data_IF_345313545399
#
_entry.id   IF_345313545399
#
_cell.length_a   1.000
_cell.length_b   1.000
_cell.length_c   1.000
_cell.angle_alpha   90.00
_cell.angle_beta   90.00
_cell.angle_gamma   90.00
#
_symmetry.space_group_name_H-M   'P 1'
#
loop_
_entity.id
_entity.type
_entity.pdbx_description
1 polymer ?
#
# COMPACT_ATOMS: atom_id res chain seq x y z
N UNK A 1 -1.46 -7.55 -16.14
CA UNK A 1 -2.87 -7.61 -15.60
C UNK A 1 -3.20 -5.94 -16.46
N UNK A 2 -4.27 -5.84 -17.59
CA UNK A 2 -4.95 -5.12 -17.13
C UNK A 2 -6.07 -5.29 -16.35
N UNK A 3 -6.61 -4.37 -15.86
CA UNK A 3 -8.13 -4.23 -15.17
C UNK A 3 -9.06 -4.84 -15.72
N UNK A 4 -9.19 -6.30 -16.19
CA UNK A 4 -10.28 -6.80 -16.71
C UNK A 4 -11.55 -6.80 -16.26
N UNK A 5 -12.66 -6.62 -16.70
CA UNK A 5 -14.10 -6.68 -16.02
C UNK A 5 -14.55 -7.48 -14.96
N UNK A 6 -15.34 -7.33 -14.07
CA UNK A 6 -16.02 -7.71 -13.01
C UNK A 6 -16.66 -8.85 -13.93
N UNK A 7 -16.70 -10.00 -13.53
CA UNK A 7 -17.43 -11.51 -13.73
C UNK A 7 -17.67 -11.65 -12.17
N UNK A 8 -19.45 -11.85 -12.14
CA UNK A 8 -20.27 -12.32 -11.18
C UNK A 8 -19.73 -14.03 -10.84
N UNK A 9 -18.56 -14.31 -9.64
CA UNK A 9 -18.61 -15.55 -9.40
C UNK A 9 -18.81 -15.91 -7.69
N UNK A 10 -20.30 -15.83 -7.46
CA UNK A 10 -20.73 -16.17 -6.17
C UNK A 10 -19.66 -17.29 -5.70
N UNK A 11 -19.37 -16.69 -4.38
CA UNK A 11 -18.77 -18.09 -3.75
C UNK A 11 -19.71 -17.79 -2.40
N UNK A 12 -19.66 -19.17 -1.71
CA UNK A 12 -21.33 -18.58 -0.98
C UNK A 12 -20.34 -18.86 0.46
N UNK A 13 -21.19 -17.97 1.74
CA UNK A 13 -20.68 -17.35 2.79
C UNK A 13 -19.99 -18.67 3.42
N UNK A 14 -19.05 -18.57 4.09
CA UNK A 14 -18.15 -19.70 4.57
C UNK A 14 -18.80 -19.43 6.50
N UNK A 15 -19.36 -20.64 6.65
CA UNK A 15 -20.37 -20.94 8.08
C UNK A 15 -19.34 -21.10 8.87
N UNK A 16 -18.73 -20.59 9.93
CA UNK A 16 -17.83 -20.90 10.75
C UNK A 16 -18.91 -20.94 12.04
N UNK A 17 -19.46 -22.07 12.15
CA UNK A 17 -20.22 -21.41 14.22
C UNK A 17 -19.00 -22.73 14.76
N UNK A 18 -18.03 -21.24 15.12
CA UNK A 18 -17.29 -21.93 16.30
C UNK A 18 -18.11 -21.24 17.53
N UNK A 19 -18.55 -22.18 18.39
CA UNK A 19 -18.94 -21.04 19.84
C UNK A 19 -17.82 -21.12 20.74
N UNK A 20 -17.72 -19.79 21.16
CA UNK A 20 -16.75 -19.18 22.31
C UNK A 20 -16.30 -17.45 22.23
N UNK A 21 -16.61 -17.10 23.26
CA UNK A 21 -17.19 -15.54 23.98
C UNK A 21 -18.01 -14.77 23.37
N UNK A 22 -19.47 -14.72 23.83
CA UNK A 22 -20.01 -13.59 23.87
C UNK A 22 -19.35 -12.61 25.25
N UNK A 23 -18.44 -12.00 24.27
CA UNK A 23 -18.01 -10.52 25.24
C UNK A 23 -17.84 -9.08 24.31
N UNK A 24 -18.97 -8.44 24.89
CA UNK A 24 -19.08 -6.69 24.21
C UNK A 24 -19.00 -6.91 23.04
N UNK A 25 -19.36 -7.38 21.73
CA UNK A 25 -19.78 -7.02 20.74
C UNK A 25 -20.82 -5.25 21.06
N UNK A 26 -19.98 -4.27 20.66
CA UNK A 26 -21.24 -3.05 20.68
C UNK A 26 -21.84 -3.33 19.67
N UNK A 27 -23.04 -3.08 19.43
CA UNK A 27 -24.15 -3.17 17.98
C UNK A 27 -23.90 -1.88 17.63
N UNK A 28 -23.29 -2.12 16.77
CA UNK A 28 -23.17 -0.40 15.27
C UNK A 28 -23.72 -1.13 14.00
N UNK A 29 -25.13 -0.30 13.55
CA UNK A 29 -25.10 -0.73 12.08
C UNK A 29 -24.56 -0.07 11.38
N UNK A 30 -23.85 -0.47 9.92
CA UNK A 30 -23.24 -0.12 8.88
C UNK A 30 -24.12 0.47 8.05
N UNK A 31 -24.88 1.25 7.97
CA UNK A 31 -25.34 1.87 6.88
C UNK A 31 -24.61 1.84 5.32
N UNK A 32 -25.32 1.57 4.47
CA UNK A 32 -24.31 1.94 3.19
C UNK A 32 -24.85 3.79 2.50
N UNK A 33 -23.85 4.54 3.05
CA UNK A 33 -23.90 5.92 2.43
C UNK A 33 -23.87 5.80 0.76
N UNK A 34 -23.34 5.35 0.40
CA UNK A 34 -22.84 5.37 -1.51
C UNK A 34 -22.68 3.62 -2.08
N UNK A 35 -22.91 3.83 -3.07
CA UNK A 35 -21.94 2.77 -3.66
C UNK A 35 -20.29 2.42 -3.28
N UNK A 36 -19.73 3.38 -2.69
CA UNK A 36 -18.37 3.54 -2.21
C UNK A 36 -18.41 2.89 -1.12
N UNK A 37 -18.83 3.57 -0.09
CA UNK A 37 -18.64 3.41 1.33
C UNK A 37 -20.04 3.57 2.21
N UNK A 38 -19.36 2.96 3.68
CA UNK A 38 -20.52 2.91 4.47
C UNK A 38 -20.67 4.22 5.37
N UNK A 39 -21.65 4.61 6.11
CA UNK A 39 -21.86 5.77 6.58
C UNK A 39 -20.89 5.32 8.36
N UNK A 40 -20.17 6.90 8.39
CA UNK A 40 -19.49 6.31 9.96
C UNK A 40 -19.90 6.47 10.86
N UNK A 41 -20.45 5.05 11.95
CA UNK A 41 -21.11 5.07 12.93
C UNK A 41 -20.42 5.63 14.26
N UNK A 42 -18.87 5.95 14.34
CA UNK A 42 -18.43 6.95 15.04
C UNK A 42 -18.53 8.24 14.93
N UNK A 43 -18.68 9.10 14.15
CA UNK A 43 -18.74 10.12 13.21
C UNK A 43 -18.26 11.39 14.03
N UNK A 44 -19.73 11.51 15.03
CA UNK A 44 -19.29 12.21 16.18
C UNK A 44 -18.77 11.66 17.62
N UNK A 45 -18.24 10.58 17.89
CA UNK A 45 -17.79 10.33 19.13
C UNK A 45 -16.65 9.08 18.43
N UNK A 46 -15.03 9.40 18.16
CA UNK A 46 -14.78 8.12 17.72
C UNK A 46 -14.01 7.44 19.04
N UNK A 47 -14.24 8.38 20.57
CA UNK A 47 -13.85 7.25 21.69
C UNK A 47 -14.71 6.74 22.33
N UNK A 48 -16.02 6.35 21.75
CA UNK A 48 -17.30 5.44 21.43
C UNK A 48 -16.59 3.83 20.93
N UNK A 49 -15.97 4.09 20.37
CA UNK A 49 -15.02 3.24 19.58
C UNK A 49 -13.26 2.73 19.78
N UNK A 50 -12.78 3.70 20.20
CA UNK A 50 -11.77 3.52 20.02
C UNK A 50 -11.25 2.82 21.09
N UNK A 51 -11.69 2.98 22.41
CA UNK A 51 -11.74 2.42 23.59
C UNK A 51 -11.93 0.81 23.79
N UNK A 52 -13.15 0.61 23.37
CA UNK A 52 -13.08 -0.72 23.07
C UNK A 52 -11.44 -2.00 22.13
N UNK A 53 -11.15 -1.06 21.97
CA UNK A 53 -10.01 -1.69 21.11
C UNK A 53 -8.47 -1.86 21.76
N UNK A 54 -8.93 -2.39 22.85
CA UNK A 54 -7.54 -2.81 23.90
C UNK A 54 -6.14 -3.13 23.46
N UNK A 55 -4.98 -3.37 23.84
CA UNK A 55 -3.97 -3.99 23.52
C UNK A 55 -4.57 -5.69 23.30
N UNK A 56 -5.28 -5.83 24.33
CA UNK A 56 -5.74 -7.29 24.54
C UNK A 56 -6.77 -8.14 23.21
N UNK A 57 -7.45 -6.78 22.98
CA UNK A 57 -8.26 -7.32 21.52
C UNK A 57 -7.94 -7.22 20.40
N UNK A 58 -6.53 -6.21 20.41
CA UNK A 58 -5.82 -6.30 19.20
C UNK A 58 -5.46 -7.67 19.02
N UNK A 59 -4.67 -8.29 20.11
CA UNK A 59 -3.65 -9.50 19.92
C UNK A 59 -4.51 -10.66 19.67
N UNK A 60 -6.18 -10.83 20.37
CA UNK A 60 -7.26 -11.70 19.92
C UNK A 60 -7.22 -11.43 18.29
N UNK A 61 -7.87 -10.29 18.14
CA UNK A 61 -8.00 -10.09 16.60
C UNK A 61 -6.55 -10.84 15.87
N UNK A 62 -5.35 -10.73 15.79
CA UNK A 62 -4.35 -10.94 15.31
C UNK A 62 -4.34 -12.74 15.02
N UNK A 63 -4.69 -13.23 16.66
CA UNK A 63 -4.58 -14.40 15.92
C UNK A 63 -5.60 -15.09 15.26
N UNK A 64 -6.90 -14.60 15.37
CA UNK A 64 -8.06 -14.98 14.63
C UNK A 64 -7.72 -14.85 13.14
N UNK A 65 -7.14 -13.81 12.80
CA UNK A 65 -7.07 -13.87 11.35
C UNK A 65 -5.20 -14.38 10.97
N UNK A 66 -4.23 -14.58 11.55
CA UNK A 66 -3.24 -15.85 11.54
C UNK A 66 -4.16 -17.00 11.39
N UNK A 67 -4.74 -17.66 12.37
CA UNK A 67 -5.54 -18.49 12.12
C UNK A 67 -6.16 -18.72 11.20
N UNK A 68 -7.10 -17.92 10.42
CA UNK A 68 -7.41 -18.05 8.91
C UNK A 68 -6.43 -18.03 7.90
N UNK A 69 -5.64 -17.40 7.64
CA UNK A 69 -4.45 -17.25 7.07
C UNK A 69 -3.67 -18.32 6.80
N UNK A 70 -3.03 -19.39 7.49
CA UNK A 70 -2.73 -20.51 7.66
C UNK A 70 -2.95 -21.01 7.44
N UNK A 71 -4.54 -21.44 7.41
CA UNK A 71 -5.52 -22.88 7.28
C UNK A 71 -5.93 -22.08 5.41
N UNK A 72 -5.90 -21.10 4.50
CA UNK A 72 -5.97 -20.62 3.52
C UNK A 72 -6.01 -22.27 2.32
N UNK A 73 -6.77 -22.61 2.11
CA UNK A 73 -6.59 -23.82 0.45
C UNK A 73 -5.97 -22.48 -0.97
N UNK A 74 -4.46 -22.30 -1.00
CA UNK A 74 -4.03 -21.56 -1.75
C UNK A 74 -4.35 -22.38 -3.15
N UNK A 75 -5.23 -22.20 -4.06
CA UNK A 75 -4.97 -22.71 -5.68
C UNK A 75 -4.06 -22.95 -6.29
N UNK A 76 -3.73 -24.26 -6.98
CA UNK A 76 -2.26 -24.39 -7.74
C UNK A 76 -1.80 -22.71 -8.48
N UNK A 77 -2.78 -22.15 -8.81
CA UNK A 77 -3.11 -21.76 -10.43
C UNK A 77 -2.53 -19.97 -9.70
N UNK A 78 -3.22 -20.26 -8.33
CA UNK A 78 -2.24 -18.53 -7.75
C UNK A 78 -1.01 -18.33 -7.46
N UNK A 79 -0.66 -19.48 -7.24
CA UNK A 79 0.84 -19.95 -7.23
C UNK A 79 1.82 -19.31 -8.21
N UNK A 80 1.24 -19.43 -9.61
CA UNK A 80 1.82 -18.73 -10.69
C UNK A 80 2.15 -17.28 -10.40
N UNK A 81 1.18 -16.36 -9.53
CA UNK A 81 1.37 -15.00 -9.44
C UNK A 81 3.01 -15.04 -8.75
N UNK A 82 3.64 -13.96 -9.04
CA UNK A 82 4.92 -14.34 -8.27
C UNK A 82 4.96 -12.51 -7.75
N UNK A 83 4.35 -11.76 -8.16
CA UNK A 83 4.40 -10.34 -6.84
C UNK A 83 3.60 -10.72 -5.39
N UNK A 84 3.95 -9.55 -4.59
CA UNK A 84 3.22 -9.83 -3.06
C UNK A 84 1.93 -8.88 -3.20
N UNK A 85 1.32 -8.25 -4.32
CA UNK A 85 0.25 -7.89 -4.03
C UNK A 85 -0.81 -8.40 -4.24
N UNK A 86 -1.31 -9.26 -4.82
CA UNK A 86 -2.25 -10.71 -5.04
C UNK A 86 -1.45 -11.70 -4.45
N UNK A 87 -0.31 -12.05 -5.19
CA UNK A 87 0.24 -13.38 -5.05
C UNK A 87 0.82 -14.09 -3.46
N UNK A 88 1.06 -15.48 -3.73
CA UNK A 88 1.00 -16.10 -2.04
C UNK A 88 2.17 -15.34 -1.36
N UNK A 89 3.12 -15.06 -1.80
CA UNK A 89 4.29 -13.94 -1.13
C UNK A 89 3.92 -13.14 -0.63
N UNK A 90 2.54 -12.45 -0.49
CA UNK A 90 1.97 -11.32 0.46
C UNK A 90 1.27 -12.14 1.39
N UNK A 91 0.51 -13.16 1.95
CA UNK A 91 0.43 -13.97 2.81
C UNK A 91 1.26 -14.31 3.26
N UNK A 92 2.68 -14.86 3.17
CA UNK A 92 3.79 -15.25 3.32
C UNK A 92 4.19 -13.99 4.22
N UNK A 93 4.66 -12.63 3.63
CA UNK A 93 4.77 -11.46 4.22
C UNK A 93 3.92 -10.95 5.55
N UNK A 94 2.74 -11.49 5.30
CA UNK A 94 2.11 -10.76 6.23
C UNK A 94 2.33 -11.49 7.78
N UNK A 95 2.56 -13.07 7.49
CA UNK A 95 2.55 -14.49 8.42
C UNK A 95 4.21 -13.68 9.09
N UNK A 96 5.09 -13.60 8.38
CA UNK A 96 6.89 -13.08 8.62
C UNK A 96 6.58 -12.09 9.52
N UNK A 97 5.31 -10.62 9.38
CA UNK A 97 5.47 -10.08 9.72
C UNK A 97 4.66 -9.90 11.60
N UNK A 98 4.02 -11.12 11.64
CA UNK A 98 3.65 -11.47 12.55
C UNK A 98 4.68 -12.63 13.58
N UNK A 99 4.67 -13.19 13.38
CA UNK A 99 6.01 -14.01 13.74
C UNK A 99 7.26 -13.03 14.68
N UNK A 100 7.20 -11.94 13.79
CA UNK A 100 7.84 -10.28 13.85
C UNK A 100 7.85 -9.58 15.80
N UNK A 101 6.76 -10.31 15.63
CA UNK A 101 6.03 -9.39 17.29
C UNK A 101 6.03 -10.57 18.10
N UNK A 102 5.93 -9.42 19.50
CA UNK A 102 5.99 -10.33 20.98
C UNK A 102 4.90 -11.32 21.58
N UNK A 103 4.18 -11.07 20.78
CA UNK A 103 2.80 -11.33 21.29
C UNK A 103 2.15 -13.18 21.21
N UNK A 104 3.79 -13.97 21.16
CA UNK A 104 3.40 -15.40 20.55
C UNK A 104 2.69 -16.16 19.88
N UNK A 105 3.16 -15.43 18.75
CA UNK A 105 2.53 -16.22 17.27
C UNK A 105 3.75 -16.50 16.44
N UNK A 106 3.64 -17.91 16.48
CA UNK A 106 5.13 -18.40 15.22
C UNK A 106 4.53 -19.08 14.28
N UNK A 107 4.51 -18.43 13.28
CA UNK A 107 4.16 -19.21 11.94
C UNK A 107 5.00 -18.80 10.61
N UNK A 108 6.25 -18.62 11.14
CA UNK A 108 7.38 -18.57 10.11
C UNK A 108 7.37 -20.04 9.05
N UNK A 109 7.07 -20.96 9.62
CA UNK A 109 7.24 -22.08 8.83
C UNK A 109 6.00 -22.18 8.14
N UNK A 110 5.15 -21.59 8.15
CA UNK A 110 3.96 -21.86 7.34
C UNK A 110 4.15 -20.83 6.24
N UNK A 111 4.36 -19.39 6.67
CA UNK A 111 5.17 -18.62 5.46
C UNK A 111 6.36 -19.19 4.41
N UNK A 112 7.02 -20.11 4.92
CA UNK A 112 8.31 -20.54 4.36
C UNK A 112 7.56 -21.69 3.29
N UNK A 113 6.31 -22.37 3.75
CA UNK A 113 6.03 -23.38 2.58
C UNK A 113 5.35 -23.05 1.78
N UNK A 114 4.36 -21.87 2.53
CA UNK A 114 3.78 -21.01 0.88
C UNK A 114 4.93 -20.40 -0.11
N UNK A 115 6.19 -19.97 0.43
CA UNK A 115 7.69 -19.15 -0.73
C UNK A 115 7.77 -20.39 -1.27
N UNK A 116 8.27 -21.80 -0.49
CA UNK A 116 8.67 -23.00 -1.22
C UNK A 116 8.22 -23.59 -2.49
N UNK A 117 6.87 -23.36 -2.06
CA UNK A 117 5.16 -23.72 -3.62
C UNK A 117 5.33 -22.79 -4.07
N UNK A 118 5.47 -21.78 -3.73
CA UNK A 118 5.42 -20.58 -5.16
C UNK A 118 6.49 -20.99 -5.82
N UNK A 119 7.64 -20.86 -5.19
CA UNK A 119 9.19 -20.84 -6.21
C UNK A 119 9.33 -22.46 -6.98
N UNK A 120 8.04 -23.43 -6.89
CA UNK A 120 8.53 -24.34 -7.23
C UNK A 120 7.31 -24.16 -8.66
N UNK A 121 6.44 -23.69 -8.51
CA UNK A 121 5.06 -23.53 -9.34
C UNK A 121 5.54 -22.18 -10.35
N UNK A 122 6.64 -21.04 -9.89
CA UNK A 122 6.28 -19.99 -10.89
C UNK A 122 7.27 -20.09 -12.06
N UNK A 123 6.72 -19.59 -12.98
CA UNK A 123 6.89 -20.08 -14.72
C UNK A 123 7.54 -19.20 -15.12
N UNK A 124 8.65 -19.02 -16.32
CA UNK A 124 8.99 -17.76 -16.62
C UNK A 124 8.43 -16.78 -17.17
N UNK A 125 8.59 -15.98 -16.75
CA UNK A 125 8.07 -14.65 -16.50
C UNK A 125 8.80 -13.36 -18.16
N UNK A 126 8.50 -12.67 -18.35
CA UNK A 126 9.04 -11.68 -19.21
C UNK A 126 10.26 -10.77 -18.47
N UNK A 127 11.22 -10.52 -18.67
CA UNK A 127 12.60 -9.75 -18.13
C UNK A 127 11.82 -8.79 -17.90
N UNK A 128 10.75 -7.99 -18.46
CA UNK A 128 10.21 -6.67 -17.79
C UNK A 128 9.27 -7.28 -16.76
N UNK A 129 8.12 -8.16 -16.78
CA UNK A 129 7.95 -8.34 -15.70
C UNK A 129 8.71 -8.72 -14.53
N UNK A 130 9.60 -9.82 -14.82
CA UNK A 130 10.66 -9.60 -13.45
C UNK A 130 10.87 -8.33 -12.65
N UNK A 131 11.23 -7.41 -13.45
CA UNK A 131 11.85 -6.42 -12.87
C UNK A 131 10.60 -5.40 -11.85
N UNK A 132 9.67 -6.03 -12.24
CA UNK A 132 8.32 -5.48 -10.87
C UNK A 132 8.29 -5.82 -9.04
N UNK A 133 7.71 -4.52 -8.64
CA UNK A 133 8.75 -4.96 -7.13
C UNK A 133 6.69 -5.75 -6.95
N UNK A 134 6.00 -5.25 -6.37
CA UNK A 134 4.80 -5.69 -5.93
C UNK A 134 3.79 -6.48 -6.75
N UNK A 135 3.71 -6.21 -8.17
CA UNK A 135 3.10 -7.25 -9.00
C UNK A 135 4.33 -8.41 -9.88
N UNK A 136 5.27 -8.65 -9.27
CA UNK A 136 6.01 -9.37 -10.37
C UNK A 136 7.27 -10.27 -9.33
N UNK A 137 8.01 -10.65 -9.95
CA UNK A 137 9.73 -11.52 -9.02
C UNK A 137 10.64 -10.31 -8.76
N UNK A 138 10.66 -9.53 -8.47
CA UNK A 138 11.67 -8.93 -7.52
C UNK A 138 10.74 -8.66 -5.97
N UNK A 139 9.94 -8.53 -6.02
CA UNK A 139 8.53 -8.94 -4.71
C UNK A 139 9.05 -10.05 -4.64
N UNK A 140 8.56 -11.01 -5.06
CA UNK A 140 9.31 -12.38 -4.53
C UNK A 140 10.58 -12.58 -3.91
N UNK A 141 11.33 -12.11 -4.61
CA UNK A 141 12.64 -12.24 -3.95
C UNK A 141 12.34 -11.49 -2.90
N UNK A 142 12.16 -9.91 -2.89
CA UNK A 142 12.30 -9.60 -1.45
C UNK A 142 11.53 -10.14 -0.20
N UNK A 143 10.38 -10.91 -0.55
CA UNK A 143 9.98 -11.61 1.08
C UNK A 143 10.84 -12.96 0.98
N UNK A 144 11.83 -13.84 0.11
CA UNK A 144 12.55 -14.60 0.54
C UNK A 144 13.82 -14.20 0.87
N UNK A 145 14.19 -13.07 0.92
CA UNK A 145 15.04 -12.24 1.45
C UNK A 145 15.03 -12.07 2.98
N UNK A 146 13.25 -11.51 3.47
CA UNK A 146 13.02 -11.47 4.80
C UNK A 146 12.59 -12.56 4.97
N UNK A 147 12.44 -13.42 4.46
CA UNK A 147 12.69 -14.91 4.99
C UNK A 147 13.97 -15.85 5.34
N UNK A 148 14.96 -15.19 4.96
CA UNK A 148 16.21 -15.93 5.00
C UNK A 148 16.24 -17.22 4.12
N UNK A 149 15.54 -17.15 3.21
CA UNK A 149 15.31 -18.07 1.97
C UNK A 149 16.86 -18.17 1.15
N UNK A 150 16.71 -16.32 0.97
CA UNK A 150 18.18 -16.10 -0.24
C UNK A 150 18.91 -15.08 0.44
N UNK A 151 20.27 -14.91 0.68
CA UNK A 151 20.98 -14.11 1.41
C UNK A 151 21.19 -12.76 0.70
N UNK A 152 22.20 -11.68 1.31
CA UNK A 152 21.94 -10.08 0.41
C UNK A 152 22.76 -10.10 -0.66
N UNK A 153 23.82 -11.28 -0.45
CA UNK A 153 24.36 -11.10 -2.37
C UNK A 153 23.92 -11.85 -2.98
N UNK A 154 22.66 -12.88 -2.93
CA UNK A 154 22.12 -13.93 -4.31
C UNK A 154 21.19 -12.31 -4.45
N UNK A 155 20.14 -12.20 -3.65
CA UNK A 155 19.41 -11.02 -3.91
C UNK A 155 19.77 -9.68 -4.71
N UNK A 156 21.17 -9.04 -4.13
CA UNK A 156 21.83 -7.84 -4.67
C UNK A 156 22.37 -8.38 -6.55
N UNK A 157 22.90 -9.49 -6.54
CA UNK A 157 22.82 -10.15 -7.90
C UNK A 157 21.72 -10.28 -8.52
N UNK A 158 20.35 -10.98 -7.95
CA UNK A 158 19.35 -10.67 -9.20
C UNK A 158 18.86 -9.25 -9.61
N UNK A 159 19.07 -7.84 -8.47
CA UNK A 159 18.80 -7.02 -8.83
C UNK A 159 19.69 -6.52 -9.76
N UNK A 160 20.86 -6.49 -9.74
CA UNK A 160 21.89 -5.97 -10.87
C UNK A 160 21.41 -6.37 -11.95
N UNK A 161 21.14 -7.80 -12.60
CA UNK A 161 20.77 -8.31 -13.29
C UNK A 161 19.57 -7.79 -13.85
N UNK A 162 18.66 -6.93 -13.75
CA UNK A 162 17.43 -6.21 -13.90
C UNK A 162 17.76 -4.99 -13.94
N UNK A 163 18.94 -4.50 -13.56
CA UNK A 163 19.39 -2.87 -13.98
C UNK A 163 19.68 -2.79 -15.26
N UNK A 164 20.01 -3.63 -15.97
CA UNK A 164 20.53 -3.08 -17.64
C UNK A 164 18.95 -2.51 -18.16
N UNK A 165 18.11 -3.57 -17.94
CA UNK A 165 16.38 -3.76 -18.65
C UNK A 165 16.07 -1.97 -17.98
N UNK A 166 15.57 -1.69 -16.84
CA UNK A 166 15.30 -0.86 -16.07
C UNK A 166 15.73 0.26 -16.36
N UNK A 167 17.25 0.50 -16.67
CA UNK A 167 17.60 1.36 -17.43
C UNK A 167 17.17 1.94 -19.02
N UNK A 168 16.82 1.49 -19.41
CA UNK A 168 16.27 1.32 -20.87
C UNK A 168 14.51 2.02 -20.68
N UNK A 169 14.53 2.78 -21.74
CA UNK A 169 13.61 3.57 -22.25
C UNK A 169 12.07 2.00 -22.58
N UNK A 170 10.92 2.70 -22.93
CA UNK A 170 9.93 1.80 -23.12
C UNK A 170 9.97 0.75 -22.32
N UNK A 171 10.77 -0.36 -21.91
CA UNK A 171 11.23 -1.43 -20.96
C UNK A 171 9.57 -2.32 -20.65
N UNK A 172 8.72 -1.67 -19.98
CA UNK A 172 7.50 -2.49 -19.85
C UNK A 172 6.09 -2.07 -21.10
N UNK A 173 6.85 -1.29 -22.27
CA UNK A 173 5.91 -0.40 -22.91
C UNK A 173 4.72 -0.39 -22.63
N UNK A 174 3.94 -0.36 -21.43
CA UNK A 174 2.85 0.07 -20.69
C UNK A 174 2.60 1.59 -19.92
N UNK A 175 4.25 1.67 -19.67
CA UNK A 175 4.80 3.17 -18.92
C UNK A 175 5.95 2.71 -17.99
N UNK A 176 6.91 2.89 -17.85
CA UNK A 176 7.61 2.77 -17.27
C UNK A 176 8.07 3.14 -15.76
N UNK A 177 7.29 3.91 -15.44
CA UNK A 177 7.76 4.48 -14.47
C UNK A 177 7.05 4.29 -12.75
N UNK A 178 5.69 3.94 -12.98
CA UNK A 178 4.79 3.87 -11.54
C UNK A 178 5.18 2.73 -10.52
N UNK A 179 4.42 2.66 -9.33
CA UNK A 179 4.81 1.61 -8.27
C UNK A 179 4.61 0.24 -8.81
N UNK A 180 3.30 -0.12 -9.41
CA UNK A 180 3.50 -1.20 -9.31
C UNK A 180 4.37 -2.43 -10.35
N UNK A 181 4.54 -1.95 -11.82
CA UNK A 181 5.07 -2.89 -12.95
C UNK A 181 6.99 -1.83 -12.63
N UNK A 182 6.92 -0.61 -12.68
CA UNK A 182 8.39 0.30 -12.84
C UNK A 182 9.22 1.18 -12.24
N UNK A 183 9.94 1.69 -12.48
CA UNK A 183 11.52 2.02 -11.83
C UNK A 183 10.81 2.64 -10.30
N UNK A 184 9.79 3.30 -10.27
CA UNK A 184 9.29 3.76 -8.32
C UNK A 184 9.37 2.73 -7.98
N UNK A 185 8.33 1.56 -8.54
CA UNK A 185 8.09 0.53 -7.64
C UNK A 185 10.04 -0.30 -7.49
N UNK A 186 10.22 -0.18 -8.78
CA UNK A 186 11.99 -0.85 -8.50
C UNK A 186 12.75 -0.34 -7.74
N UNK A 187 13.20 1.06 -7.01
CA UNK A 187 13.12 2.02 -6.33
C UNK A 187 12.72 1.88 -4.83
N UNK A 188 11.19 1.47 -4.41
CA UNK A 188 10.81 1.17 -3.49
C UNK A 188 11.08 -0.23 -2.93
N UNK A 189 11.24 -1.52 -3.30
CA UNK A 189 12.17 -2.22 -3.25
C UNK A 189 13.03 -2.16 -2.40
N UNK A 190 14.09 -1.55 -2.85
CA UNK A 190 16.08 -1.07 -2.73
C UNK A 190 15.52 -0.08 -1.05
N UNK A 191 14.35 0.61 -1.19
CA UNK A 191 14.27 1.33 0.15
C UNK A 191 13.57 1.03 1.31
N UNK A 192 13.06 -0.69 1.00
CA UNK A 192 11.94 -1.09 2.20
C UNK A 192 13.40 -2.08 2.62
N UNK A 193 14.00 -2.71 1.68
CA UNK A 193 15.05 -3.56 2.23
C UNK A 193 16.54 -2.48 3.15
N UNK A 194 17.12 -1.76 2.43
CA UNK A 194 17.39 -0.88 3.22
C UNK A 194 17.11 -0.31 4.93
N UNK A 195 16.03 -0.15 5.21
CA UNK A 195 14.77 -0.11 6.30
C UNK A 195 14.81 -0.91 7.36
N UNK A 196 14.40 -2.49 6.75
CA UNK A 196 13.99 -3.50 7.24
C UNK A 196 15.58 -4.82 7.54
N UNK A 197 16.87 -4.35 6.08
CA UNK A 197 17.41 -4.90 6.53
C UNK A 197 19.06 -4.14 7.25
N UNK A 198 19.53 -3.07 7.23
CA UNK A 198 19.92 -1.97 6.53
C UNK A 198 21.23 -2.25 6.13
N UNK A 199 21.49 -2.66 5.00
CA UNK A 199 22.13 -2.64 3.94
C UNK A 199 21.88 -1.97 2.16
N UNK A 200 22.81 -1.52 1.79
CA UNK A 200 22.33 -1.02 0.56
C UNK A 200 22.74 -1.60 -0.77
N UNK A 201 21.37 -2.15 -1.69
CA UNK A 201 21.86 -3.30 -2.64
C UNK A 201 22.23 -2.68 -3.47
N UNK A 202 22.27 -1.40 -3.62
CA UNK A 202 22.97 -0.83 -5.65
C UNK A 202 24.09 0.17 -5.03
N UNK A 203 24.89 0.56 -5.41
CA UNK A 203 25.75 2.05 -5.68
C UNK A 203 24.93 2.88 -5.68
N UNK A 204 25.16 4.31 -5.07
CA UNK A 204 24.74 5.78 -5.17
C UNK A 204 24.60 5.85 -6.66
N UNK A 205 25.45 5.73 -7.74
CA UNK A 205 25.21 5.84 -8.61
C UNK A 205 24.68 5.27 -9.81
N UNK A 206 24.26 3.74 -9.82
CA UNK A 206 23.25 2.92 -9.97
C UNK A 206 21.85 3.72 -9.55
N UNK A 207 21.73 4.24 -8.04
CA UNK A 207 20.70 4.49 -7.69
C UNK A 207 20.28 6.04 -8.64
N UNK A 208 21.14 6.59 -8.60
CA UNK A 208 21.21 8.09 -9.49
C UNK A 208 21.10 7.82 -10.80
N UNK A 209 21.10 6.51 -11.45
CA UNK A 209 20.84 6.12 -13.10
C UNK A 209 19.55 6.02 -13.09
N UNK A 210 18.58 5.17 -11.86
CA UNK A 210 17.40 4.61 -12.19
C UNK A 210 16.43 6.42 -11.99
N UNK A 211 17.04 6.72 -10.81
CA UNK A 211 16.21 8.27 -10.34
C UNK A 211 16.34 9.58 -12.18
N UNK A 212 17.34 9.23 -12.70
CA UNK A 212 17.56 10.12 -13.72
C UNK A 212 16.46 9.40 -14.90
N UNK A 213 16.17 8.69 -15.06
CA UNK A 213 15.69 7.85 -16.10
C UNK A 213 13.90 8.66 -15.62
N UNK A 214 13.76 7.77 -14.58
CA UNK A 214 12.55 8.61 -14.12
C UNK A 214 11.71 9.97 -14.13
N UNK A 215 13.08 10.93 -13.81
CA UNK A 215 12.82 12.52 -14.41
C UNK A 215 13.31 13.17 -15.70
N UNK A 216 13.35 12.02 -16.58
CA UNK A 216 14.03 12.32 -17.71
C UNK A 216 13.00 11.84 -18.91
N UNK A 217 11.81 10.82 -18.35
CA UNK A 217 11.22 10.67 -18.87
C UNK A 217 9.86 11.28 -18.82
N UNK A 218 9.87 11.80 -17.31
CA UNK A 218 8.47 12.69 -16.51
C UNK A 218 8.59 14.18 -17.04
N UNK A 219 9.87 14.59 -17.77
CA UNK A 219 9.79 16.36 -17.99
C UNK A 219 9.38 15.83 -19.81
N UNK A 220 10.46 15.04 -20.07
CA UNK A 220 9.62 14.56 -21.91
C UNK A 220 8.42 14.77 -21.92
N UNK A 221 7.67 13.40 -21.14
CA UNK A 221 6.08 13.22 -21.13
C UNK A 221 5.69 14.72 -20.97
N UNK A 222 5.82 15.48 -20.04
CA UNK A 222 5.54 16.68 -19.64
C UNK A 222 5.31 17.99 -20.73
N UNK A 223 6.67 17.75 -20.76
CA UNK A 223 6.94 18.91 -22.27
C UNK A 223 5.82 18.27 -23.66
N UNK A 224 5.94 17.00 -24.08
CA UNK A 224 5.67 16.80 -25.14
C UNK A 224 3.87 16.98 -25.31
N UNK A 225 3.35 16.63 -23.77
CA UNK A 225 1.87 16.83 -23.76
C UNK A 225 0.91 17.73 -23.01
N UNK A 226 2.20 19.05 -23.07
CA UNK A 226 2.06 20.08 -22.26
C UNK A 226 1.53 20.43 -20.80
N UNK A 227 1.83 19.49 -20.02
CA UNK A 227 1.05 19.03 -18.88
C UNK A 227 1.46 20.07 -18.20
N UNK A 228 0.30 20.52 -17.28
CA UNK A 228 0.75 21.74 -16.40
C UNK A 228 1.80 21.44 -15.52
N UNK A 229 2.00 19.95 -15.00
CA UNK A 229 3.29 20.04 -13.69
C UNK A 229 4.32 19.23 -14.41
N UNK A 230 5.39 20.15 -13.99
CA UNK A 230 6.84 19.82 -14.65
C UNK A 230 6.52 18.23 -14.62
N UNK A 231 6.88 17.05 -14.04
CA UNK A 231 6.52 16.03 -13.89
C UNK A 231 5.66 15.41 -14.27
N UNK A 232 5.16 14.49 -15.44
CA UNK A 232 3.93 13.86 -15.40
C UNK A 232 3.76 12.37 -16.52
N UNK A 233 3.13 11.28 -16.33
CA UNK A 233 3.42 10.40 -16.36
C UNK A 233 2.30 9.13 -16.94
N UNK A 234 2.45 8.34 -17.90
CA UNK A 234 1.30 7.52 -18.56
C UNK A 234 1.43 6.74 -17.70
N UNK A 235 0.08 5.55 -17.56
CA UNK A 235 0.43 3.95 -17.21
C UNK A 235 -0.67 3.36 -18.52
N UNK A 236 -0.72 2.49 -19.22
CA UNK A 236 -1.70 2.23 -19.87
C UNK A 236 -2.58 3.02 -21.37
N UNK A 237 -1.74 4.17 -21.05
CA UNK A 237 -1.82 5.66 -22.32
C UNK A 237 -2.81 6.70 -21.70
N UNK A 238 -3.00 6.32 -20.15
CA UNK A 238 -3.81 7.39 -19.21
C UNK A 238 -2.88 7.87 -18.17
N UNK A 239 -2.91 9.07 -18.14
CA UNK A 239 -2.58 9.95 -16.98
C UNK A 239 -2.65 9.73 -15.75
N UNK A 240 -2.35 9.34 -14.89
CA UNK A 240 -2.98 8.25 -13.53
C UNK A 240 -2.31 9.56 -12.31
N UNK A 241 -3.07 9.92 -11.64
CA UNK A 241 -2.86 10.67 -10.30
C UNK A 241 -2.44 9.80 -8.99
N UNK A 242 -3.16 8.68 -8.37
CA UNK A 242 -3.14 8.12 -7.63
C UNK A 242 -1.83 7.70 -7.22
N UNK A 243 -1.43 6.49 -5.95
CA UNK A 243 -0.36 6.25 -5.46
C UNK A 243 0.33 4.46 -6.42
N UNK A 244 -0.94 3.92 -6.49
CA UNK A 244 -0.45 2.69 -7.12
C UNK A 244 0.26 3.02 -8.69
N UNK A 245 -0.39 3.92 -9.73
CA UNK A 245 -0.55 4.27 -11.49
C UNK A 245 0.23 5.53 -11.65
N UNK A 246 0.49 6.13 -10.89
CA UNK A 246 0.16 7.59 -10.89
C UNK A 246 1.21 8.18 -10.38
N UNK A 247 0.82 9.80 -10.68
CA UNK A 247 2.11 10.46 -10.11
C UNK A 247 2.43 10.31 -8.37
N UNK A 248 1.23 10.42 -7.76
CA UNK A 248 1.61 10.78 -6.56
C UNK A 248 2.52 9.47 -5.94
N UNK A 249 2.13 7.95 -6.22
CA UNK A 249 3.27 7.52 -5.78
C UNK A 249 5.14 7.55 -6.26
N UNK A 250 5.23 8.27 -7.62
CA UNK A 250 6.28 8.19 -8.44
C UNK A 250 7.37 9.50 -7.53
N UNK A 251 5.98 10.41 -7.08
CA UNK A 251 6.43 11.63 -6.32
C UNK A 251 7.00 11.61 -4.52
N UNK A 252 6.73 10.16 -4.24
CA UNK A 252 6.81 9.64 -3.33
C UNK A 252 7.90 8.87 -3.09
N UNK A 253 8.50 8.33 -4.24
CA UNK A 253 9.79 7.58 -4.39
C UNK A 253 10.58 8.62 -4.82
N UNK A 254 10.31 9.24 -5.34
CA UNK A 254 11.72 10.54 -5.74
C UNK A 254 11.80 11.68 -4.37
N UNK A 255 10.73 11.50 -3.70
CA UNK A 255 11.41 12.24 -1.90
C UNK A 255 11.67 11.58 -1.41
N UNK A 256 11.61 10.34 -1.16
CA UNK A 256 12.60 8.90 -0.28
C UNK A 256 13.91 9.43 -0.71
N UNK A 257 14.51 9.57 -1.94
CA UNK A 257 15.65 9.44 -2.54
C UNK A 257 15.97 11.20 -2.89
N UNK A 258 15.51 11.76 -2.21
CA UNK A 258 15.78 13.33 -2.08
C UNK A 258 17.07 13.87 -2.29
N UNK A 259 18.31 13.17 -1.37
CA UNK A 259 19.64 13.52 -1.32
C UNK A 259 20.24 12.98 -2.75
N UNK A 260 19.90 12.25 -3.54
CA UNK A 260 20.23 11.85 -4.83
C UNK A 260 20.08 12.35 -5.96
N UNK A 261 19.30 13.57 -5.89
CA UNK A 261 18.78 14.53 -6.96
C UNK A 261 19.87 15.38 -7.12
N UNK A 262 19.82 16.10 -8.30
CA UNK A 262 20.50 17.04 -8.86
C UNK A 262 19.48 18.63 -8.33
N UNK A 263 20.10 19.70 -8.22
CA UNK A 263 19.22 20.73 -8.10
C UNK A 263 18.11 21.12 -9.46
N UNK A 264 18.53 20.89 -10.57
CA UNK A 264 17.41 20.24 -11.58
C UNK A 264 16.02 20.06 -11.39
N UNK A 265 16.54 18.41 -10.86
CA UNK A 265 15.28 17.56 -10.65
C UNK A 265 15.15 17.79 -9.26
N UNK A 266 15.67 18.55 -8.16
CA UNK A 266 14.61 18.60 -6.84
C UNK A 266 13.82 19.64 -7.16
N UNK A 267 13.97 20.64 -8.07
CA UNK A 267 13.06 21.61 -8.42
C UNK A 267 12.10 21.54 -9.20
N UNK A 268 11.89 20.71 -10.27
CA UNK A 268 10.92 19.99 -10.86
C UNK A 268 10.04 19.02 -10.21
N UNK A 269 10.78 18.36 -9.33
CA UNK A 269 9.83 17.34 -7.82
C UNK A 269 9.27 18.41 -7.36
N UNK A 270 9.47 19.69 -6.70
CA UNK A 270 9.09 20.51 -5.60
C UNK A 270 7.67 20.82 -6.67
N UNK A 271 8.17 21.42 -7.67
CA UNK A 271 6.61 22.18 -8.23
C UNK A 271 5.67 21.07 -9.20
N UNK A 272 6.20 20.06 -8.66
CA UNK A 272 5.49 19.04 -9.23
C UNK A 272 4.14 18.72 -7.85
N UNK A 273 4.78 18.46 -7.13
CA UNK A 273 3.83 18.38 -5.36
C UNK A 273 3.34 19.27 -5.47
N UNK A 274 3.94 20.50 -5.52
CA UNK A 274 2.78 22.23 -5.46
C UNK A 274 1.90 22.42 -6.63
N UNK A 275 2.25 21.63 -7.50
CA UNK A 275 0.92 21.49 -8.77
C UNK A 275 0.08 20.18 -8.54
N UNK A 276 0.56 19.03 -7.85
CA UNK A 276 -0.56 18.05 -7.09
C UNK A 276 -1.22 18.82 -6.33
N UNK A 277 -0.69 19.61 -5.11
CA UNK A 277 -1.14 20.42 -4.23
C UNK A 277 -2.13 21.16 -4.67
N UNK A 278 -2.36 21.89 -5.77
CA UNK A 278 -3.34 22.99 -6.21
C UNK A 278 -4.34 21.73 -6.87
N UNK A 279 -4.30 20.72 -7.41
CA UNK A 279 -5.92 19.97 -7.50
C UNK A 279 -6.16 19.42 -6.25
N UNK A 280 -6.29 19.63 -5.17
CA UNK A 280 -6.64 18.88 -3.88
C UNK A 280 -7.87 19.45 -4.25
N UNK A 281 -8.99 18.81 -4.57
CA UNK A 281 -10.59 19.02 -4.03
C UNK A 281 -10.63 19.81 -2.57
N UNK A 282 -11.63 20.65 -2.77
CA UNK A 282 -12.24 21.16 -1.43
C UNK A 282 -12.84 20.34 -0.27
N UNK A 283 -12.85 18.69 -0.52
CA UNK A 283 -13.57 17.70 0.11
C UNK A 283 -11.89 17.06 0.67
N UNK A 284 -11.55 17.48 0.50
CA UNK A 284 -9.59 17.22 0.33
C UNK A 284 -9.32 15.77 -0.17
N UNK A 285 -10.06 15.40 -1.06
CA UNK A 285 -10.03 14.05 -2.50
C UNK A 285 -8.72 14.75 -3.12
N UNK A 286 -8.28 13.99 -4.35
CA UNK A 286 -7.86 13.68 -5.10
C UNK A 286 -8.54 12.93 -6.57
N UNK A 287 -8.06 13.61 -7.78
CA UNK A 287 -8.72 13.05 -8.69
C UNK A 287 -8.07 11.71 -9.42
N UNK A 288 -8.19 10.99 -9.72
CA UNK A 288 -7.71 9.24 -9.90
C UNK A 288 -6.99 9.48 -11.05
N UNK A 289 -7.32 10.94 -12.36
CA UNK A 289 -6.89 10.98 -13.53
C UNK A 289 -6.60 12.45 -14.08
N UNK A 290 -6.11 12.89 -15.14
CA UNK A 290 -6.04 14.30 -15.33
C UNK A 290 -7.02 14.71 -15.90
N UNK A 291 -7.86 13.69 -16.57
CA UNK A 291 -9.56 13.96 -17.47
C UNK A 291 -10.53 14.01 -16.45
N UNK A 292 -9.69 13.56 -14.74
CA UNK A 292 -10.90 13.79 -13.86
C UNK A 292 -10.59 15.36 -12.87
N UNK A 293 -9.86 16.01 -13.58
CA UNK A 293 -9.65 17.32 -12.34
C UNK A 293 -10.68 18.10 -12.82
N UNK A 294 -11.35 19.07 -11.44
CA UNK A 294 -12.59 19.57 -11.78
C UNK A 294 -13.73 18.99 -11.42
N UNK A 295 -13.91 17.66 -11.61
CA UNK A 295 -14.82 16.97 -11.48
C UNK A 295 -14.84 16.17 -9.87
N UNK A 296 -15.89 16.14 -9.36
CA UNK A 296 -16.34 14.93 -8.28
C UNK A 296 -15.25 13.93 -8.05
N UNK A 297 -14.61 13.44 -7.06
CA UNK A 297 -14.38 12.75 -7.26
C UNK A 297 -14.98 11.59 -5.81
N UNK A 298 -15.01 10.31 -6.21
CA UNK A 298 -15.44 8.92 -5.22
C UNK A 298 -14.52 8.40 -5.00
N UNK A 299 -13.19 7.81 -5.17
CA UNK A 299 -12.46 7.12 -5.27
C UNK A 299 -11.56 7.49 -3.83
N UNK A 300 -12.12 6.99 -2.72
CA UNK A 300 -10.74 7.24 -1.28
C UNK A 300 -9.82 6.02 -1.09
N UNK A 301 -9.07 5.73 -1.81
CA UNK A 301 -8.03 4.54 -2.37
C UNK A 301 -6.88 4.94 -2.09
N UNK A 302 -5.92 4.31 -1.35
CA UNK A 302 -4.58 3.93 -1.35
C UNK A 302 -4.14 4.20 -2.74
N UNK A 303 -4.60 3.13 -4.13
CA UNK A 303 -4.62 3.28 -4.74
C UNK A 303 -4.55 4.45 -6.08
N UNK A 304 -6.24 5.34 -5.52
CA UNK A 304 -6.78 6.45 -6.25
C UNK A 304 -7.65 7.01 -5.16
N UNK A 305 -7.04 8.56 -4.97
CA UNK A 305 -7.89 9.15 -4.11
C UNK A 305 -6.47 9.91 -2.90
N UNK A 306 -7.32 9.92 -1.94
CA UNK A 306 -6.78 10.91 -0.86
C UNK A 306 -5.94 9.83 -0.04
N UNK A 307 -6.38 8.77 0.41
CA UNK A 307 -5.68 7.94 0.95
C UNK A 307 -4.19 7.62 0.18
N UNK A 308 -4.12 7.89 -0.32
CA UNK A 308 -2.62 7.60 -1.50
C UNK A 308 -1.88 9.11 -1.70
N UNK A 309 -2.63 9.68 -2.12
CA UNK A 309 -2.44 11.07 -1.86
C UNK A 309 -1.42 11.72 -0.43
N UNK A 310 -2.19 11.38 0.87
CA UNK A 310 -1.78 11.89 2.08
C UNK A 310 -0.46 10.90 1.97
N UNK A 311 0.58 9.70 0.96
CA UNK A 311 1.45 9.28 1.84
C UNK A 311 2.58 10.29 1.04
N UNK A 312 2.30 10.44 -0.33
CA UNK A 312 3.53 11.64 -0.64
C UNK A 312 3.54 13.06 -0.22
N UNK A 313 2.10 13.51 0.53
CA UNK A 313 2.13 14.56 1.14
C UNK A 313 3.05 14.69 2.84
N UNK A 314 2.96 13.69 3.24
CA UNK A 314 3.58 13.04 4.54
C UNK A 314 5.21 13.37 3.90
N UNK A 315 5.47 12.56 2.51
CA UNK A 315 7.30 12.48 1.92
C UNK A 315 7.26 13.57 2.29
N UNK A 316 6.41 14.99 1.16
CA UNK A 316 7.04 15.59 1.09
C UNK A 316 7.21 16.97 2.47
N UNK A 317 6.15 16.82 2.94
CA UNK A 317 6.59 17.38 4.43
C UNK A 317 7.99 17.08 5.11
N UNK A 318 8.24 15.64 5.73
CA UNK A 318 9.32 15.08 5.80
C UNK A 318 10.61 15.66 5.02
N UNK A 319 10.45 16.11 3.42
CA UNK A 319 12.03 16.02 3.05
C UNK A 319 11.48 18.07 3.05
N UNK A 320 10.93 18.64 2.65
CA UNK A 320 10.71 20.31 2.49
C UNK A 320 10.43 20.65 3.57
N UNK A 321 9.83 20.52 5.03
CA UNK A 321 9.81 21.22 6.29
C UNK A 321 8.06 22.14 6.18
N UNK A 322 7.69 21.46 4.94
CA UNK A 322 6.41 22.59 4.59
C UNK A 322 5.29 22.35 5.59
N UNK A 323 4.62 23.31 6.20
CA UNK A 323 3.44 22.83 6.83
C UNK A 323 2.01 22.84 5.84
N UNK A 324 2.08 23.73 4.58
CA UNK A 324 1.43 23.28 3.43
C UNK A 324 1.30 21.64 3.34
N UNK A 325 1.75 21.31 3.47
CA UNK A 325 1.98 19.81 2.87
C UNK A 325 1.27 19.04 4.19
N UNK A 326 2.05 19.27 5.00
CA UNK A 326 1.24 18.62 6.51
C UNK A 326 -0.52 18.37 6.56
N UNK A 327 -1.17 19.91 6.30
CA UNK A 327 -2.19 20.23 6.01
C UNK A 327 -2.97 19.85 4.94
N UNK A 328 -2.25 19.64 4.10
CA UNK A 328 -2.93 19.01 3.03
C UNK A 328 -3.36 17.45 3.21
N UNK A 329 -2.36 16.59 3.76
CA UNK A 329 -2.65 15.44 4.30
C UNK A 329 -3.62 15.15 5.88
N UNK A 330 -3.98 16.06 6.22
CA UNK A 330 -4.58 16.09 7.33
C UNK A 330 -6.03 16.74 6.44
N UNK A 331 -6.23 17.41 5.39
CA UNK A 331 -7.37 17.00 4.65
C UNK A 331 -7.71 15.73 4.41
N UNK A 332 -7.06 15.23 3.72
CA UNK A 332 -6.96 13.50 3.56
C UNK A 332 -7.40 12.78 4.79
N UNK A 333 -7.05 13.04 5.47
CA UNK A 333 -7.71 12.54 7.26
C UNK A 333 -8.63 12.69 7.43
N UNK A 334 -8.89 13.78 7.33
CA UNK A 334 -10.51 14.02 7.90
C UNK A 334 -11.22 13.52 6.86
N UNK A 335 -11.35 13.52 5.57
CA UNK A 335 -12.19 12.85 4.26
C UNK A 335 -12.21 11.43 4.75
N UNK A 336 -11.02 10.97 4.93
CA UNK A 336 -10.90 9.52 4.86
C UNK A 336 -11.75 8.98 6.37
N UNK A 337 -11.66 9.68 7.20
CA UNK A 337 -12.35 9.72 8.35
C UNK A 337 -14.00 9.50 7.82
N UNK A 338 -14.45 10.59 7.11
CA UNK A 338 -16.00 10.42 6.59
C UNK A 338 -16.36 9.44 5.98
N UNK A 339 -15.64 9.02 5.25
CA UNK A 339 -15.63 8.43 3.93
C UNK A 339 -14.87 6.97 3.79
N UNK A 340 -14.35 6.94 4.54
CA UNK A 340 -13.01 5.90 4.53
C UNK A 340 -13.32 4.71 4.96
N UNK A 341 -14.27 4.18 5.14
CA UNK A 341 -15.55 2.73 5.58
C UNK A 341 -15.69 1.97 4.42
N UNK A 342 -14.55 0.99 3.65
CA UNK A 342 -14.95 1.25 2.03
C UNK A 342 -15.81 0.02 2.08
N UNK A 343 -16.57 0.11 1.30
CA UNK A 343 -17.64 -1.30 0.76
C UNK A 343 -16.69 -2.36 -0.21
N UNK A 344 -15.98 -2.02 -0.04
CA UNK A 344 -14.71 -2.83 -1.32
C UNK A 344 -13.96 -4.43 -0.67
N UNK A 345 -13.99 -4.42 0.99
CA UNK A 345 -13.86 -5.04 1.67
C UNK A 345 -12.54 -4.56 2.34
N UNK A 346 -11.57 -5.39 3.17
CA UNK A 346 -10.68 -5.21 4.06
C UNK A 346 -9.46 -5.05 3.57
N UNK A 347 -8.70 -4.87 2.57
CA UNK A 347 -7.82 -4.72 2.47
C UNK A 347 -7.15 -3.36 2.15
N UNK A 348 -5.75 -3.45 2.18
CA UNK A 348 -5.09 -1.81 1.66
C UNK A 348 -5.01 -1.24 0.62
N UNK A 349 -5.35 -1.63 -0.13
CA UNK A 349 -5.50 -0.73 -1.80
C UNK A 349 -6.42 -0.28 -1.93
N UNK A 350 -7.12 -0.60 -1.28
CA UNK A 350 -9.16 0.07 -1.57
C UNK A 350 -10.24 -0.68 -0.54
N UNK A 351 -9.38 -0.74 0.51
CA UNK A 351 -9.57 -1.21 1.60
C UNK A 351 -9.75 -0.10 3.00
N UNK A 352 -10.27 -1.03 4.16
CA UNK A 352 -10.54 -0.42 5.53
C UNK A 352 -9.39 -0.20 6.29
N UNK A 353 -8.38 -1.24 6.03
CA UNK A 353 -7.07 -1.13 6.26
C UNK A 353 -6.23 -0.43 6.01
N UNK A 354 -6.46 0.22 4.31
CA UNK A 354 -5.84 1.04 4.34
C UNK A 354 -5.67 2.26 4.43
N UNK A 355 -7.27 2.55 4.84
CA UNK A 355 -8.12 3.88 5.10
C UNK A 355 -6.75 3.98 6.98
N UNK A 356 -6.99 2.87 7.23
CA UNK A 356 -7.11 2.89 8.99
C UNK A 356 -5.22 2.94 8.99
N UNK A 357 -4.42 3.06 7.80
CA UNK A 357 -3.27 3.03 7.40
C UNK A 357 -2.88 4.25 7.71
N UNK A 358 -3.34 5.37 6.92
CA UNK A 358 -3.49 6.28 6.55
C UNK A 358 -3.91 7.49 8.09
N UNK A 359 -3.87 6.97 8.89
CA UNK A 359 -4.19 7.16 10.54
C UNK A 359 -3.03 7.18 10.89
N UNK A 360 -2.56 5.96 11.23
CA UNK A 360 -1.06 5.65 11.51
C UNK A 360 -0.16 6.11 11.07
N UNK A 361 0.03 6.36 9.93
CA UNK A 361 0.97 7.60 9.21
C UNK A 361 0.59 8.71 9.63
N UNK A 362 -0.57 9.23 9.76
CA UNK A 362 -0.48 10.60 10.53
C UNK A 362 -0.46 11.03 12.05
N UNK A 363 -1.03 10.10 13.00
CA UNK A 363 -0.59 9.71 14.19
C UNK A 363 1.52 9.47 14.73
N UNK A 364 1.49 9.15 13.51
CA UNK A 364 3.27 9.11 13.82
C UNK A 364 4.06 10.20 13.31
N UNK A 365 3.35 10.82 12.34
CA UNK A 365 3.82 12.07 12.10
C UNK A 365 3.70 13.24 13.00
N UNK A 366 2.39 12.71 13.64
CA UNK A 366 1.96 14.56 15.03
C UNK A 366 1.79 14.09 16.35
N UNK A 367 1.90 13.08 16.38
CA UNK A 367 1.59 12.39 17.63
C UNK A 367 0.70 12.49 18.48
N UNK A 368 -0.41 13.15 17.71
CA UNK A 368 -2.04 13.34 17.95
C UNK A 368 -2.79 11.89 18.26
N UNK A 369 -3.16 12.00 19.39
CA UNK A 369 -4.22 11.25 20.02
C UNK A 369 -5.57 10.81 19.17
N UNK A 370 -5.52 11.60 18.47
CA UNK A 370 -7.16 11.43 17.48
C UNK A 370 -6.93 10.60 16.57
N UNK A 371 -6.01 10.60 15.85
CA UNK A 371 -5.58 10.04 14.48
C UNK A 371 -5.18 8.54 14.62
N UNK A 372 -4.56 8.06 15.96
CA UNK A 372 -4.68 6.67 16.47
C UNK A 372 -5.97 6.03 17.21
N UNK A 373 -6.58 7.20 17.52
CA UNK A 373 -8.33 6.66 18.26
C UNK A 373 -9.11 6.54 16.59
N UNK A 374 -9.55 6.96 15.72
CA UNK A 374 -9.51 6.90 14.58
C UNK A 374 -9.32 5.51 13.54
N UNK A 375 -7.95 5.32 13.90
CA UNK A 375 -7.12 3.71 13.55
C UNK A 375 -7.53 3.05 14.52
N UNK A 376 -7.68 3.01 15.22
CA UNK A 376 -8.21 1.93 16.25
C UNK A 376 -10.11 1.59 16.11
N UNK A 377 -10.59 2.25 15.86
CA UNK A 377 -12.23 2.31 14.97
C UNK A 377 -12.38 1.58 14.22
N UNK A 378 -11.30 2.31 13.07
CA UNK A 378 -11.25 1.00 11.34
C UNK A 378 -11.12 0.01 11.85
N UNK A 379 -10.23 -0.36 12.88
CA UNK A 379 -9.73 -2.13 13.00
C UNK A 379 -10.93 -2.62 14.14
N UNK A 380 -11.55 -1.74 14.67
CA UNK A 380 -12.98 -2.51 15.26
C UNK A 380 -14.00 -2.93 14.36
N UNK A 381 -14.34 -1.81 12.94
CA UNK A 381 -15.18 -2.23 12.22
C UNK A 381 -14.82 -2.76 11.49
N UNK A 382 -13.70 -3.32 10.98
CA UNK A 382 -13.03 -4.18 9.85
C UNK A 382 -13.47 -5.65 10.60
N UNK A 383 -13.42 -6.07 11.74
CA UNK A 383 -13.27 -7.14 12.49
C UNK A 383 -14.66 -7.78 12.79
N UNK A 384 -15.81 -6.76 13.08
CA UNK A 384 -17.04 -6.36 13.56
C UNK A 384 -17.50 -7.75 12.27
N UNK A 385 -18.69 -8.65 12.86
CA UNK A 385 -19.70 -9.33 12.09
C UNK A 385 -20.59 -8.77 10.78
N UNK A 386 -20.96 -7.19 11.42
CA UNK A 386 -21.39 -6.51 10.53
C UNK A 386 -20.74 -5.84 9.37
N UNK A 387 -19.59 -5.93 9.26
CA UNK A 387 -18.72 -5.78 8.22
C UNK A 387 -18.58 -6.48 7.05
N UNK A 388 -18.47 -7.83 8.09
CA UNK A 388 -17.90 -9.14 7.25
C UNK A 388 -18.94 -9.48 6.31
N UNK A 389 -20.24 -9.19 6.90
CA UNK A 389 -21.41 -9.52 6.37
C UNK A 389 -22.02 -8.96 4.97
N UNK A 390 -21.92 -6.83 5.69
CA UNK A 390 -22.11 -6.45 4.47
C UNK A 390 -20.81 -5.70 3.61
N UNK A 391 -19.83 -6.04 3.70
CA UNK A 391 -18.65 -6.00 2.26
C UNK A 391 -18.30 -6.89 1.75
N UNK A 392 -18.24 -6.28 0.17
CA UNK A 392 -18.05 -6.85 -0.34
C UNK A 392 -16.80 -7.83 -0.62
N UNK A 393 -16.83 -9.27 -0.95
CA UNK A 393 -15.83 -10.21 -1.09
C UNK A 393 -14.42 -10.13 -2.10
N UNK A 394 -13.57 -9.61 -1.82
CA UNK A 394 -12.54 -9.29 -3.28
C UNK A 394 -11.75 -10.31 -3.74
N UNK A 395 -11.82 -10.11 -5.23
CA UNK A 395 -10.91 -10.87 -5.84
C UNK A 395 -9.80 -12.05 -5.42
N UNK A 396 -9.13 -11.48 -4.36
CA UNK A 396 -8.30 -12.32 -4.21
C UNK A 396 -8.36 -11.98 -2.50
N UNK A 397 -9.05 -12.29 -1.57
CA UNK A 397 -9.73 -12.66 -0.30
C UNK A 397 -8.54 -12.45 0.94
N UNK A 398 -7.61 -13.12 0.29
CA UNK A 398 -6.86 -13.65 1.39
C UNK A 398 -5.30 -12.81 0.85
N UNK A 399 -5.17 -12.04 -0.03
CA UNK A 399 -3.90 -11.39 -0.26
C UNK A 399 -3.56 -9.59 -0.04
N UNK A 400 -2.46 -9.67 0.12
CA UNK A 400 -1.82 -8.67 0.94
C UNK A 400 -2.79 -6.91 0.21
N UNK A 401 -2.89 -7.20 -0.47
CA UNK A 401 -3.10 -5.22 -1.12
C UNK A 401 -4.71 -5.93 -0.79
N UNK A 402 -5.29 -6.82 -1.37
CA UNK A 402 -7.13 -6.85 -1.65
C UNK A 402 -7.45 -7.55 -0.58
N UNK A 403 -6.81 -7.94 0.67
CA UNK A 403 -7.49 -9.40 1.34
C UNK A 403 -6.92 -9.42 3.11
N UNK A 404 -7.28 -10.38 3.78
CA UNK A 404 -6.72 -10.12 4.89
C UNK A 404 -5.46 -9.98 5.19
N UNK A 405 -4.72 -10.45 4.38
CA UNK A 405 -3.25 -10.58 4.91
C UNK A 405 -2.87 -8.79 5.17
N UNK A 406 -3.12 -8.20 4.22
CA UNK A 406 -3.10 -6.19 4.62
C UNK A 406 -3.36 -6.08 5.51
N UNK A 407 -5.39 -6.78 5.82
CA UNK A 407 -5.34 -6.57 7.22
C UNK A 407 -4.65 -7.05 8.65
N UNK A 408 -4.33 -8.32 8.63
CA UNK A 408 -3.15 -8.18 9.39
C UNK A 408 -2.34 -7.54 9.42
N UNK A 409 -1.29 -6.82 8.97
CA UNK A 409 -0.34 -6.38 8.58
C UNK A 409 -0.74 -4.84 9.58
N UNK A 410 -1.94 -4.22 9.21
CA UNK A 410 -2.53 -2.90 9.92
C UNK A 410 -2.56 -3.48 11.32
N UNK A 411 -3.25 -4.28 11.72
CA UNK A 411 -3.65 -4.76 13.14
C UNK A 411 -2.38 -4.69 13.95
N UNK A 412 -1.52 -5.59 13.17
CA UNK A 412 0.19 -5.77 13.95
C UNK A 412 0.80 -4.38 14.02
N UNK A 413 0.39 -3.43 13.26
CA UNK A 413 0.90 -2.27 13.61
C UNK A 413 0.39 -0.85 14.33
N UNK A 414 -0.66 -1.10 15.02
CA UNK A 414 -1.45 -0.78 15.66
C UNK A 414 -0.93 -1.16 17.16
N UNK A 415 -0.10 -2.28 17.63
CA UNK A 415 0.75 -2.63 18.49
C UNK A 415 1.96 -1.68 19.07
N UNK A 416 2.62 -0.93 17.47
CA UNK A 416 3.10 -0.30 17.64
C UNK A 416 3.51 0.95 16.62
N UNK A 417 2.45 1.93 17.28
CA UNK A 417 1.81 2.65 16.40
C UNK A 417 2.82 4.09 15.34
N UNK A 418 4.21 4.21 16.64
CA UNK A 418 5.55 5.22 16.66
C UNK A 418 5.96 4.56 15.26
N UNK A 419 6.26 2.81 15.29
CA UNK A 419 6.91 2.47 14.36
C UNK A 419 6.02 2.26 12.85
N UNK A 420 4.79 2.47 12.56
CA UNK A 420 4.13 1.72 11.61
C UNK A 420 4.53 2.40 10.39
N UNK A 421 4.55 1.31 9.26
CA UNK A 421 4.98 1.48 7.76
C UNK A 421 3.96 1.03 7.12
N UNK A 422 3.24 1.89 6.27
CA UNK A 422 2.46 0.93 4.84
C UNK A 422 3.35 -0.08 4.60
N UNK A 423 2.67 -1.13 4.33
CA UNK A 423 3.50 -2.60 3.55
C UNK A 423 4.42 -2.39 2.76
N UNK A 424 5.70 -2.95 2.90
CA UNK A 424 5.93 -2.72 1.48
C UNK A 424 6.22 -1.20 0.94
N UNK A 425 5.84 -0.61 1.09
CA UNK A 425 6.26 1.08 0.92
C UNK A 425 6.58 2.07 1.58
N UNK A 426 7.66 1.92 2.41
CA UNK A 426 7.98 2.70 3.66
C UNK A 426 8.51 4.49 3.57
N UNK A 427 7.91 5.00 4.91
CA UNK A 427 8.26 6.65 4.13
C UNK A 427 9.29 6.82 5.01
N UNK A 428 10.65 8.13 4.89
CA UNK A 428 11.55 8.63 5.80
C UNK A 428 11.00 9.59 7.07
N UNK A 429 10.77 8.97 7.92
CA UNK A 429 10.25 9.52 9.41
C UNK A 429 11.71 9.79 9.98
N UNK A 430 11.80 10.80 9.94
CA UNK A 430 13.01 11.22 10.79
C UNK A 430 13.14 10.32 12.06
N UNK A 431 13.73 9.75 13.06
CA UNK A 431 13.72 8.66 13.97
C UNK A 431 13.88 9.45 15.64
#
# INVERSE_FOLDING_TARGET
MLCCPCFDCYSDPIDTKSNQSKDLEMEFELHKQTSRYFANPFIDDVLAGSKLVTNEWIIASIKSVVDQLVNVRIAEHEYRDDGPYVGPSGIAYALLHASKTNVGINVEKEALVILSKQQKLLHNMSAAHECRYLTGTLGFYTIQLLAGQIDSELFSSKVRRMLGLVLQNGYQKIGDDEILNGRAGFLASLLFIKKDKGFDVLSEDEIRSVLNCIIQSGLAYSKKHRSPSPLMYQWHGDEYLGAAHGVSGILQILLSYWDFLDYSAKTAVRQSVDWYLSIQLNDGNFPSGTDRIGRTEELIHWCHGATGALHMFLAAHLVFDGAKYLQAAIRCGQLIWERGILRKGPGICHGVAGSGYAFLLLYRQTLENEWLDKAKVFALIIMSENFKNAARTPDCPWSLFEGWAGSLCFLIDLLTPTKSQFPLLPLNFKN
#
